data_IF_048674947011
#
_entry.id   IF_048674947011
#
_cell.length_a   1.000
_cell.length_b   1.000
_cell.length_c   1.000
_cell.angle_alpha   90.00
_cell.angle_beta   90.00
_cell.angle_gamma   90.00
#
_symmetry.space_group_name_H-M   'P 1'
#
loop_
_entity.id
_entity.type
_entity.pdbx_description
1 polymer ?
#
# COMPACT_ATOMS: atom_id res chain seq x y z
N UNK A 1 -22.71 8.49 -38.28
CA UNK A 1 -23.21 6.87 -37.65
C UNK A 1 -21.78 6.49 -37.90
N UNK A 2 -20.78 5.86 -36.63
CA UNK A 2 -21.95 6.58 -35.03
C UNK A 2 -20.80 6.43 -34.33
N UNK A 3 -19.92 7.72 -33.93
CA UNK A 3 -19.09 8.39 -33.13
C UNK A 3 -19.21 8.06 -31.28
N UNK A 4 -19.87 7.20 -31.12
CA UNK A 4 -20.65 6.81 -29.58
C UNK A 4 -19.40 5.54 -29.20
N UNK A 5 -19.17 4.55 -30.00
CA UNK A 5 -18.19 3.16 -29.73
C UNK A 5 -17.18 3.71 -28.73
N UNK A 6 -16.33 5.21 -29.03
CA UNK A 6 -15.03 5.13 -28.73
C UNK A 6 -14.98 5.26 -26.73
N UNK A 7 -16.37 6.02 -26.64
CA UNK A 7 -16.76 6.71 -24.92
C UNK A 7 -17.24 5.27 -24.08
N UNK A 8 -17.41 4.07 -24.75
CA UNK A 8 -18.04 2.59 -24.58
C UNK A 8 -17.01 2.10 -23.95
N UNK A 9 -15.85 1.96 -25.00
CA UNK A 9 -14.55 1.15 -24.63
C UNK A 9 -13.43 1.35 -23.48
N UNK A 10 -13.88 2.44 -23.10
CA UNK A 10 -13.07 2.89 -21.42
C UNK A 10 -13.54 2.60 -20.46
N UNK A 11 -13.75 0.96 -20.62
CA UNK A 11 -13.97 0.21 -19.25
C UNK A 11 -12.90 0.24 -18.73
N UNK A 12 -13.22 0.69 -17.22
CA UNK A 12 -12.42 0.71 -15.99
C UNK A 12 -11.85 -0.53 -15.91
N UNK A 13 -10.63 -0.42 -16.02
CA UNK A 13 -9.88 -1.88 -15.20
C UNK A 13 -10.43 -2.35 -14.58
N UNK A 14 -10.37 -4.05 -14.17
CA UNK A 14 -11.10 -4.30 -12.59
C UNK A 14 -9.93 -3.65 -11.55
N UNK A 15 -10.63 -3.24 -10.67
CA UNK A 15 -9.45 -2.97 -9.71
C UNK A 15 -8.56 -3.50 -8.83
N UNK A 16 -7.29 -2.76 -8.88
CA UNK A 16 -5.70 -3.74 -8.59
C UNK A 16 -6.19 -4.49 -7.38
N UNK A 17 -5.89 -5.86 -7.22
CA UNK A 17 -6.54 -6.87 -5.36
C UNK A 17 -6.05 -6.07 -4.87
N UNK A 18 -6.18 -5.96 -3.44
CA UNK A 18 -6.40 -5.41 -2.53
C UNK A 18 -4.72 -5.58 -2.35
N UNK A 19 -3.57 -4.97 -1.73
CA UNK A 19 -2.22 -5.19 -1.58
C UNK A 19 -2.30 -6.07 -0.27
N UNK A 20 -1.17 -6.94 -0.26
CA UNK A 20 -1.40 -7.97 0.96
C UNK A 20 -0.19 -8.02 1.23
N UNK A 21 0.18 -8.28 2.84
CA UNK A 21 1.46 -9.31 3.16
C UNK A 21 1.70 -10.49 2.93
N UNK A 22 2.01 -11.28 1.75
CA UNK A 22 2.56 -12.68 1.38
C UNK A 22 2.88 -13.75 2.84
N UNK A 23 4.06 -12.93 3.91
CA UNK A 23 4.31 -13.60 4.73
C UNK A 23 3.54 -13.62 5.76
N UNK A 24 2.39 -12.51 6.33
CA UNK A 24 1.66 -12.81 7.36
C UNK A 24 0.83 -13.47 6.55
N UNK A 25 -0.14 -13.71 5.58
CA UNK A 25 -1.08 -14.70 5.09
C UNK A 25 -0.29 -16.62 5.18
N UNK A 26 1.00 -16.56 4.82
CA UNK A 26 1.34 -17.64 5.18
C UNK A 26 1.80 -18.62 6.25
N UNK A 27 1.68 -17.22 7.35
CA UNK A 27 1.80 -17.43 8.76
C UNK A 27 -0.10 -17.72 9.54
N UNK A 28 -0.85 -17.54 8.50
CA UNK A 28 -1.97 -17.31 9.19
C UNK A 28 -2.49 -15.75 10.11
N UNK A 29 -1.49 -15.25 10.03
CA UNK A 29 -1.35 -13.92 10.97
C UNK A 29 -2.20 -12.86 10.48
N UNK A 30 -2.64 -11.58 11.02
CA UNK A 30 -2.78 -10.39 10.57
C UNK A 30 -1.98 -9.28 10.41
N UNK A 31 -2.19 -8.09 10.30
CA UNK A 31 -1.83 -7.28 9.92
C UNK A 31 -2.50 -5.64 10.42
N UNK A 32 -1.76 -4.66 11.12
CA UNK A 32 -2.24 -3.64 11.53
C UNK A 32 -2.27 -2.76 10.24
N UNK A 33 -1.22 -2.52 9.43
CA UNK A 33 -1.35 -1.76 8.40
C UNK A 33 -0.10 -2.31 7.54
N UNK A 34 0.51 -1.90 5.99
CA UNK A 34 0.76 -2.23 5.03
C UNK A 34 1.92 -1.26 5.10
N UNK A 35 2.93 -1.38 4.32
CA UNK A 35 3.74 -0.51 3.50
C UNK A 35 4.14 -1.39 2.45
N UNK A 36 4.71 -0.14 1.05
CA UNK A 36 5.46 -1.16 -0.11
C UNK A 36 6.82 -0.55 -0.45
N UNK A 37 7.53 -1.24 -0.40
CA UNK A 37 9.15 -0.70 -0.93
C UNK A 37 8.86 -0.16 -2.19
N UNK A 38 9.56 1.05 -2.26
CA UNK A 38 9.29 2.10 -3.54
C UNK A 38 10.69 1.28 -4.37
N UNK A 39 11.32 0.93 -4.08
CA UNK A 39 12.32 -0.17 -4.73
C UNK A 39 11.93 -1.30 -5.60
N UNK A 40 11.12 -1.96 -5.08
CA UNK A 40 10.70 -3.46 -5.95
C UNK A 40 9.35 -3.40 -5.71
N UNK A 41 9.00 -2.88 -5.00
CA UNK A 41 6.89 -3.45 -4.88
C UNK A 41 6.83 -3.71 -3.75
N UNK A 42 7.83 -4.73 -3.14
CA UNK A 42 7.63 -5.64 -2.30
C UNK A 42 6.61 -5.12 -0.91
N UNK A 43 5.31 -5.58 -0.73
CA UNK A 43 4.55 -5.63 0.20
C UNK A 43 4.81 -6.09 1.59
N UNK A 44 5.19 -5.35 2.97
CA UNK A 44 4.70 -5.61 4.33
C UNK A 44 4.15 -5.17 5.16
N UNK A 45 3.85 -6.22 6.50
CA UNK A 45 3.28 -5.66 7.34
C UNK A 45 4.30 -4.37 8.40
N UNK A 46 3.96 -3.52 8.81
CA UNK A 46 4.50 -1.99 9.64
C UNK A 46 5.13 -3.17 10.78
N UNK A 47 5.69 -2.00 11.54
CA UNK A 47 6.74 -2.62 12.66
C UNK A 47 5.98 -2.60 13.98
N UNK A 48 4.48 -1.87 13.99
CA UNK A 48 3.28 -2.27 15.00
C UNK A 48 3.15 -3.64 15.16
N UNK A 49 3.26 -4.52 13.67
CA UNK A 49 2.27 -5.72 13.73
C UNK A 49 3.54 -7.04 14.16
N UNK A 50 3.17 -8.05 14.58
CA UNK A 50 3.46 -9.12 15.43
C UNK A 50 4.47 -8.89 14.18
N UNK A 51 4.38 -9.54 12.94
CA UNK A 51 5.68 -9.97 11.69
C UNK A 51 7.00 -8.68 11.63
N UNK A 52 6.27 -7.70 11.53
CA UNK A 52 7.51 -6.32 11.36
C UNK A 52 8.09 -6.82 9.75
N UNK A 53 7.46 -7.75 8.97
CA UNK A 53 8.38 -7.97 7.39
C UNK A 53 8.08 -6.58 6.82
N UNK A 54 8.05 -5.62 6.82
CA UNK A 54 8.65 -4.19 6.25
C UNK A 54 9.66 -3.88 6.68
N UNK A 55 10.47 -3.89 7.50
CA UNK A 55 11.72 -4.00 8.35
C UNK A 55 12.22 -5.37 7.74
N UNK A 56 12.03 -6.40 8.36
CA UNK A 56 12.72 -7.89 7.84
C UNK A 56 13.04 -7.81 6.52
N UNK A 57 12.16 -7.26 5.33
CA UNK A 57 12.60 -7.15 3.79
C UNK A 57 13.48 -5.71 3.61
N UNK A 58 13.35 -4.52 4.34
CA UNK A 58 14.48 -3.65 4.84
C UNK A 58 16.00 -4.65 4.88
N UNK A 59 15.61 -5.22 6.28
CA UNK A 59 17.21 -5.89 6.34
C UNK A 59 17.92 -7.18 5.37
N UNK A 60 16.97 -7.41 4.83
CA UNK A 60 17.33 -8.25 3.82
C UNK A 60 17.51 -7.88 2.48
N UNK A 61 16.96 -6.96 2.33
CA UNK A 61 17.39 -6.34 0.54
C UNK A 61 18.04 -5.27 0.30
N UNK A 62 18.40 -4.40 1.60
CA UNK A 62 18.90 -2.99 1.92
C UNK A 62 17.63 -2.37 1.36
N UNK A 63 16.93 -2.42 1.03
CA UNK A 63 16.14 -1.22 0.13
C UNK A 63 15.77 -0.48 0.97
N UNK A 64 16.02 0.99 1.08
CA UNK A 64 16.11 2.12 2.17
C UNK A 64 14.44 2.85 2.33
N UNK A 65 13.83 2.51 1.95
CA UNK A 65 12.23 3.52 1.93
C UNK A 65 11.37 2.50 1.51
N UNK A 66 9.95 2.47 2.68
CA UNK A 66 8.92 2.14 2.15
C UNK A 66 7.60 2.96 2.07
N UNK A 67 6.70 3.19 1.40
CA UNK A 67 5.66 3.79 1.47
C UNK A 67 4.44 3.31 2.25
N UNK A 68 3.52 3.95 2.94
CA UNK A 68 2.45 3.60 3.71
C UNK A 68 1.33 3.44 2.95
N UNK A 69 0.64 2.26 2.87
CA UNK A 69 -0.55 1.63 1.58
C UNK A 69 -1.85 1.74 2.57
N UNK A 70 -1.34 2.70 4.13
CA UNK A 70 -3.26 3.39 4.54
C UNK A 70 -3.74 4.29 3.77
N UNK A 71 -5.19 4.26 4.21
CA UNK A 71 -6.30 4.99 2.98
C UNK A 71 -5.63 6.69 3.69
N UNK A 72 -5.20 7.07 5.28
CA UNK A 72 -5.53 7.60 5.82
C UNK A 72 -3.87 8.49 5.97
N UNK A 73 -2.90 8.06 5.00
CA UNK A 73 -1.70 8.16 5.77
C UNK A 73 -1.22 8.28 3.83
N UNK A 74 -0.48 9.85 4.18
CA UNK A 74 0.64 9.63 2.97
C UNK A 74 1.94 10.37 3.49
N UNK A 75 2.54 9.38 3.44
CA UNK A 75 4.18 9.33 4.02
C UNK A 75 4.37 8.11 4.08
N UNK A 76 6.39 7.88 3.71
CA UNK A 76 7.09 7.24 3.30
C UNK A 76 7.58 7.13 5.15
N UNK A 77 8.75 5.91 4.91
CA UNK A 77 9.38 5.82 5.76
C UNK A 77 10.85 5.58 5.11
N UNK A 78 11.72 6.35 5.93
CA UNK A 78 13.25 5.93 5.69
C UNK A 78 13.71 4.83 6.74
N UNK A 79 13.94 3.80 6.44
CA UNK A 79 14.85 3.10 7.44
C UNK A 79 15.99 3.11 7.89
N UNK A 80 17.25 3.61 7.32
CA UNK A 80 18.43 3.94 7.59
C UNK A 80 18.30 5.50 8.60
N UNK A 81 17.78 6.14 8.24
CA UNK A 81 17.41 7.65 9.07
C UNK A 81 17.16 7.82 10.05
N UNK A 82 15.33 6.77 10.16
CA UNK A 82 14.36 6.21 10.61
C UNK A 82 13.62 7.27 11.34
N UNK A 83 12.95 8.48 9.98
CA UNK A 83 12.55 9.42 9.76
C UNK A 83 11.17 9.18 8.98
N UNK A 84 10.08 10.01 9.02
CA UNK A 84 8.83 10.03 8.00
C UNK A 84 9.12 10.91 7.04
N UNK A 85 9.24 10.46 5.86
CA UNK A 85 9.05 11.11 4.46
C UNK A 85 7.73 12.12 4.02
N UNK A 86 7.32 12.97 4.04
CA UNK A 86 6.49 13.76 3.71
C UNK A 86 6.53 14.28 2.32
N UNK A 87 5.62 14.43 1.32
CA UNK A 87 6.04 14.94 0.46
C UNK A 87 5.76 16.60 0.17
N UNK A 88 6.80 17.33 -0.04
CA UNK A 88 6.59 18.64 0.14
C UNK A 88 6.25 19.61 -0.78
N UNK A 89 4.51 19.95 -0.58
CA UNK A 89 3.93 20.77 -0.92
C UNK A 89 2.68 19.69 -1.66
N UNK A 90 1.52 19.60 -0.92
CA UNK A 90 0.13 19.44 -1.48
C UNK A 90 -0.47 19.60 -0.07
N UNK A 91 -1.19 20.20 -0.04
CA UNK A 91 -2.45 20.12 1.36
C UNK A 91 -2.89 18.70 0.95
N UNK A 92 -3.26 18.00 2.65
CA UNK A 92 -3.38 16.78 2.64
C UNK A 92 -5.11 16.99 2.29
N UNK A 93 -5.76 16.57 1.16
CA UNK A 93 -6.78 16.87 0.38
C UNK A 93 -7.29 15.98 -1.08
N UNK A 94 -6.35 14.62 -0.89
CA UNK A 94 -6.67 13.73 -1.85
C UNK A 94 -6.28 11.98 -1.42
N UNK A 95 -7.38 11.70 -0.95
CA UNK A 95 -6.72 9.94 -0.34
C UNK A 95 -6.92 9.66 -2.28
N UNK A 96 -5.58 8.65 -2.20
CA UNK A 96 -5.15 7.80 -3.74
C UNK A 96 -6.86 6.73 -3.69
N UNK A 97 -7.48 7.24 -4.80
CA UNK A 97 -9.01 7.05 -5.25
C UNK A 97 -8.54 5.23 -4.93
N UNK A 98 -8.74 4.97 -4.60
CA UNK A 98 -8.61 3.46 -4.60
C UNK A 98 -8.38 2.24 -3.55
N UNK A 99 -8.42 2.82 -2.39
CA UNK A 99 -8.34 1.79 -0.95
C UNK A 99 -10.11 1.85 -0.37
N UNK A 100 -10.73 0.87 -0.89
CA UNK A 100 -12.36 0.64 -0.34
C UNK A 100 -12.28 0.79 1.03
N UNK A 101 -13.76 1.24 1.84
CA UNK A 101 -13.41 0.88 3.01
C UNK A 101 -13.56 -0.53 3.35
N UNK A 102 -13.26 -0.94 4.29
CA UNK A 102 -13.08 -2.25 5.00
C UNK A 102 -14.35 -2.96 5.51
N UNK A 103 -15.07 -3.25 4.62
CA UNK A 103 -16.70 -4.03 5.36
C UNK A 103 -16.44 -5.27 6.14
N UNK A 104 -16.31 -5.04 7.08
CA UNK A 104 -16.22 -6.83 7.66
C UNK A 104 -17.47 -7.27 7.73
N UNK A 105 -18.30 -7.88 6.66
CA UNK A 105 -19.35 -9.49 7.17
C UNK A 105 -18.93 -10.59 6.80
N UNK A 106 -19.22 -11.42 7.80
CA UNK A 106 -19.27 -12.53 7.95
C UNK A 106 -19.31 -13.28 9.04
N UNK A 107 -20.30 -14.31 9.55
CA UNK A 107 -21.48 -14.88 8.18
C UNK A 107 -22.91 -14.68 8.51
#
# INVERSE_FOLDING_TARGET
MDDWRLMEDCRPAPAASPATCTDCLARGTTWVRLRQCVTCGHVGCCDTSTGRHAHGHHVESGHPVAVSLAADEDWAWCFPDEVFLVRAGGDAADPPAGRGPHRREAP
#
